data_IF_254677962942
#
_entry.id   IF_254677962942
#
_cell.length_a   1.000
_cell.length_b   1.000
_cell.length_c   1.000
_cell.angle_alpha   90.00
_cell.angle_beta   90.00
_cell.angle_gamma   90.00
#
_symmetry.space_group_name_H-M   'P 1'
#
loop_
_entity.id
_entity.type
_entity.pdbx_description
1 polymer ?
#
# COMPACT_ATOMS: atom_id res chain seq x y z
N UNK A 1 -7.31 19.74 3.78
CA UNK A 1 -7.99 20.81 4.30
C UNK A 1 -7.22 22.09 4.82
N UNK A 2 -5.71 21.37 5.42
CA UNK A 2 -4.74 21.56 6.48
C UNK A 2 -3.52 22.52 6.23
N UNK A 3 -3.88 23.09 4.71
CA UNK A 3 -2.91 24.06 4.28
C UNK A 3 -3.01 25.44 4.89
N UNK A 4 -2.40 26.03 5.49
CA UNK A 4 -2.64 27.53 5.79
C UNK A 4 -2.86 28.53 5.23
N UNK A 5 -1.75 28.35 3.63
CA UNK A 5 -2.90 29.06 2.20
C UNK A 5 -2.67 28.24 1.11
N UNK A 6 -4.04 28.02 1.34
CA UNK A 6 -4.69 27.29 0.19
C UNK A 6 -4.76 28.05 -0.53
N UNK A 7 -4.63 28.97 -1.49
CA UNK A 7 -4.30 29.53 -2.71
C UNK A 7 -3.16 28.88 -3.55
N UNK A 8 -2.39 28.48 -2.64
CA UNK A 8 -1.17 27.90 -3.40
C UNK A 8 -1.09 26.21 -3.30
N UNK A 9 -2.47 25.70 -3.00
CA UNK A 9 -2.30 24.35 -2.59
C UNK A 9 -2.06 23.41 -4.31
N UNK A 10 -2.36 24.41 -5.36
CA UNK A 10 -2.34 23.76 -6.32
C UNK A 10 -0.84 23.46 -6.52
N UNK A 11 0.12 24.78 -6.68
CA UNK A 11 1.45 24.95 -6.83
C UNK A 11 2.40 23.66 -5.80
N UNK A 12 1.19 23.36 -4.59
CA UNK A 12 1.65 22.84 -3.35
C UNK A 12 1.94 21.22 -4.04
N UNK A 13 0.64 20.69 -4.36
CA UNK A 13 0.50 19.16 -5.24
C UNK A 13 1.43 19.10 -6.24
N UNK A 14 1.32 19.77 -7.31
CA UNK A 14 2.22 20.14 -8.47
C UNK A 14 3.49 19.29 -8.00
N UNK A 15 4.02 20.59 -7.32
CA UNK A 15 5.28 20.02 -6.52
C UNK A 15 5.57 18.81 -5.55
N UNK A 16 4.56 18.57 -5.05
CA UNK A 16 4.70 17.21 -4.58
C UNK A 16 4.86 16.10 -5.58
N UNK A 17 3.81 15.84 -6.74
CA UNK A 17 4.16 15.21 -7.83
C UNK A 17 4.91 15.14 -8.36
N UNK A 18 5.56 16.05 -8.37
CA UNK A 18 7.04 16.44 -9.23
C UNK A 18 8.07 15.49 -8.62
N UNK A 19 7.81 15.62 -7.11
CA UNK A 19 8.85 15.10 -6.59
C UNK A 19 9.17 13.72 -6.49
N UNK A 20 7.97 13.04 -6.51
CA UNK A 20 7.40 12.34 -5.89
C UNK A 20 7.83 11.19 -7.23
N UNK A 21 7.59 11.84 -8.60
CA UNK A 21 7.70 11.32 -9.75
C UNK A 21 9.57 10.87 -9.75
N UNK A 22 10.13 12.30 -9.74
CA UNK A 22 11.47 11.96 -9.61
C UNK A 22 12.11 11.43 -8.90
N UNK A 23 11.62 10.73 -6.72
CA UNK A 23 12.28 10.24 -6.50
C UNK A 23 12.24 8.51 -7.13
N UNK A 24 10.79 8.02 -7.63
CA UNK A 24 10.88 7.00 -8.29
C UNK A 24 11.77 6.42 -9.92
N UNK A 25 11.56 7.46 -10.64
CA UNK A 25 12.57 7.67 -11.79
C UNK A 25 14.16 7.70 -11.70
N UNK A 26 14.11 8.55 -10.52
CA UNK A 26 15.91 8.36 -9.80
C UNK A 26 16.09 6.97 -9.54
N UNK A 27 15.44 6.26 -8.37
CA UNK A 27 16.37 5.26 -7.79
C UNK A 27 15.67 3.79 -8.83
N UNK A 28 14.76 4.07 -9.82
CA UNK A 28 14.21 2.73 -10.81
C UNK A 28 15.62 3.05 -12.07
N UNK A 29 16.31 4.54 -12.59
CA UNK A 29 17.09 4.50 -12.99
C UNK A 29 18.53 4.02 -12.48
N UNK A 30 18.85 4.13 -11.70
CA UNK A 30 20.16 3.91 -11.09
C UNK A 30 20.33 2.55 -11.16
N UNK A 31 19.37 2.00 -10.48
CA UNK A 31 19.28 0.64 -10.30
C UNK A 31 19.64 -0.07 -11.81
N UNK A 32 18.41 0.29 -12.36
CA UNK A 32 18.42 -0.27 -14.17
C UNK A 32 19.92 -0.35 -14.47
N UNK A 33 20.36 0.58 -14.82
CA UNK A 33 21.84 0.95 -15.54
C UNK A 33 23.11 0.06 -14.29
N UNK A 34 22.52 0.28 -13.05
CA UNK A 34 23.89 -0.73 -12.79
C UNK A 34 23.63 -1.75 -12.58
N UNK A 35 22.60 -2.18 -12.45
CA UNK A 35 22.22 -4.22 -12.50
C UNK A 35 23.07 -4.93 -13.18
N UNK A 36 24.00 -6.06 -12.67
CA UNK A 36 25.39 -6.57 -13.70
C UNK A 36 24.45 -7.51 -14.20
N UNK A 37 23.30 -8.79 -14.29
CA UNK A 37 22.51 -9.36 -15.00
C UNK A 37 21.97 -8.37 -16.01
N UNK A 38 21.18 -9.78 -16.89
CA UNK A 38 20.27 -9.80 -17.58
C UNK A 38 18.50 -8.75 -16.96
N UNK A 39 18.35 -8.01 -18.41
CA UNK A 39 17.19 -7.00 -17.12
C UNK A 39 16.20 -7.97 -16.95
N UNK A 40 16.11 -9.17 -17.66
CA UNK A 40 14.93 -10.33 -17.41
C UNK A 40 15.43 -10.74 -16.17
N UNK A 41 16.50 -10.44 -15.66
CA UNK A 41 16.33 -11.38 -14.05
C UNK A 41 15.88 -10.34 -13.14
N UNK A 42 15.10 -8.90 -13.38
CA UNK A 42 15.29 -8.36 -12.53
C UNK A 42 13.94 -8.60 -12.00
N UNK A 43 13.82 -8.98 -10.83
CA UNK A 43 12.16 -9.67 -9.70
C UNK A 43 11.71 -7.80 -9.58
N UNK A 44 10.08 -8.22 -9.47
CA UNK A 44 9.21 -6.95 -9.03
C UNK A 44 9.82 -6.54 -7.72
N UNK A 45 9.61 -7.21 -6.69
CA UNK A 45 10.28 -6.76 -5.48
C UNK A 45 11.68 -6.37 -5.64
N UNK A 46 12.37 -4.89 -5.41
CA UNK A 46 13.07 -4.70 -5.74
C UNK A 46 14.48 -5.30 -4.70
N UNK A 47 14.02 -5.34 -3.01
CA UNK A 47 14.42 -6.17 -2.33
C UNK A 47 15.30 -7.70 -2.43
N UNK A 48 14.49 -8.25 -3.84
CA UNK A 48 14.84 -9.56 -3.67
C UNK A 48 16.08 -9.83 -4.45
N UNK A 49 16.25 -8.87 -5.60
CA UNK A 49 17.19 -8.65 -6.52
C UNK A 49 19.08 -8.94 -5.47
N UNK A 50 18.94 -8.41 -4.07
CA UNK A 50 20.06 -8.67 -3.37
C UNK A 50 19.82 -9.77 -2.72
N UNK A 51 21.54 -9.54 -1.84
CA UNK A 51 21.74 -10.86 -1.45
C UNK A 51 20.81 -10.87 0.24
N UNK A 52 20.58 -12.58 0.56
CA UNK A 52 19.53 -12.26 1.74
C UNK A 52 20.56 -12.08 3.09
N UNK A 53 21.66 -12.52 2.74
CA UNK A 53 22.23 -12.03 4.10
C UNK A 53 23.38 -10.48 4.21
N UNK A 54 22.94 -9.71 3.06
CA UNK A 54 23.18 -8.78 2.80
C UNK A 54 22.71 -7.37 4.16
N UNK A 55 23.32 -6.92 5.31
CA UNK A 55 23.07 -6.10 6.08
C UNK A 55 21.91 -5.15 6.09
N UNK A 56 22.56 -4.37 5.55
CA UNK A 56 21.51 -3.24 4.42
C UNK A 56 20.17 -3.41 4.34
N UNK A 57 19.89 -4.45 3.14
CA UNK A 57 18.76 -5.38 2.69
C UNK A 57 17.90 -5.71 3.68
N UNK A 58 18.50 -6.17 4.79
CA UNK A 58 17.93 -6.84 6.36
C UNK A 58 17.46 -6.01 7.11
N UNK A 59 18.19 -4.63 7.40
CA UNK A 59 18.00 -3.31 8.28
C UNK A 59 16.79 -2.79 7.30
N UNK A 60 16.45 -2.77 5.63
CA UNK A 60 15.43 -2.24 4.73
C UNK A 60 14.48 -3.23 5.00
N UNK A 61 14.55 -4.34 4.85
CA UNK A 61 13.40 -5.52 5.04
C UNK A 61 12.83 -5.44 6.46
N UNK A 62 13.33 -4.77 7.62
CA UNK A 62 13.11 -5.03 8.76
C UNK A 62 11.89 -3.45 9.64
N UNK A 63 12.31 -2.02 8.47
CA UNK A 63 12.07 -0.74 8.90
C UNK A 63 10.62 -0.94 7.76
N UNK A 64 10.70 -1.72 6.52
CA UNK A 64 9.16 -1.89 5.43
C UNK A 64 8.01 -3.07 6.40
N UNK A 65 8.82 -3.85 7.29
CA UNK A 65 7.62 -4.67 7.36
C UNK A 65 7.48 -3.86 9.12
N UNK A 66 8.04 -2.94 9.98
CA UNK A 66 7.67 -2.51 10.80
C UNK A 66 6.36 -1.05 10.36
N UNK A 67 7.00 -0.76 9.07
CA UNK A 67 6.12 0.45 8.52
C UNK A 67 4.65 -0.27 8.00
N UNK A 68 5.06 -1.43 7.34
CA UNK A 68 3.57 -2.01 7.24
C UNK A 68 2.86 -2.65 8.33
N UNK A 69 3.47 -3.62 8.85
CA UNK A 69 2.21 -3.44 10.22
C UNK A 69 1.77 -2.52 11.12
N UNK A 70 1.96 -1.01 10.74
CA UNK A 70 1.46 -0.13 11.48
C UNK A 70 0.43 0.46 10.65
N UNK A 71 0.83 0.42 8.96
CA UNK A 71 0.15 1.27 7.85
C UNK A 71 -1.55 0.07 8.00
N UNK A 72 -1.18 -1.09 7.98
CA UNK A 72 -1.96 -1.72 7.17
C UNK A 72 -3.81 -2.00 7.71
N UNK A 73 -3.50 -1.84 9.57
CA UNK A 73 -4.59 -1.82 9.76
C UNK A 73 -5.39 -0.36 10.18
N UNK A 74 -4.29 0.43 9.77
CA UNK A 74 -5.09 1.86 9.59
C UNK A 74 -5.86 1.44 7.77
N UNK A 75 -5.06 1.11 6.94
CA UNK A 75 -5.89 1.08 5.56
C UNK A 75 -6.88 0.16 5.78
N UNK A 76 -7.20 -1.03 6.47
CA UNK A 76 -8.41 -2.05 6.46
C UNK A 76 -9.26 -0.99 7.14
N UNK A 77 -8.48 0.00 8.18
CA UNK A 77 -9.79 0.79 8.90
C UNK A 77 -10.27 1.83 7.95
N UNK A 78 -9.51 1.89 7.28
CA UNK A 78 -10.55 2.83 5.76
C UNK A 78 -11.64 2.50 4.97
N UNK A 79 -10.78 1.30 4.37
CA UNK A 79 -11.51 0.39 3.56
C UNK A 79 -13.09 0.17 3.96
N UNK A 80 -12.82 -0.66 5.88
CA UNK A 80 -13.90 -0.85 6.46
C UNK A 80 -15.17 0.50 6.11
N UNK A 81 -14.46 1.33 6.52
CA UNK A 81 -15.62 2.18 6.61
C UNK A 81 -16.24 3.00 5.46
N UNK A 82 -15.36 2.87 4.11
CA UNK A 82 -15.58 2.86 2.85
C UNK A 82 -16.91 1.96 2.64
N UNK A 83 -16.58 1.24 2.85
CA UNK A 83 -17.38 -0.39 2.65
C UNK A 83 -18.98 -0.11 3.24
N UNK A 84 -19.11 0.01 4.30
CA UNK A 84 -20.27 0.14 5.23
C UNK A 84 -20.68 1.67 5.23
N UNK A 85 -20.09 2.76 4.62
CA UNK A 85 -20.88 3.77 4.28
C UNK A 85 -21.44 3.25 2.44
N UNK A 86 -20.58 2.93 2.16
CA UNK A 86 -20.98 2.51 0.48
C UNK A 86 -22.45 1.17 0.54
N UNK A 87 -22.18 0.46 1.30
CA UNK A 87 -23.39 -0.31 1.34
C UNK A 87 -24.90 0.58 2.13
N UNK A 88 -24.50 0.98 3.35
CA UNK A 88 -25.29 2.05 3.42
C UNK A 88 -26.04 2.70 2.52
N UNK A 89 -25.22 3.25 1.31
CA UNK A 89 -25.97 3.97 0.52
C UNK A 89 -27.29 3.26 -0.37
N UNK A 90 -26.15 2.19 -0.85
CA UNK A 90 -27.01 1.17 -1.74
C UNK A 90 -28.21 0.48 -1.09
N UNK A 91 -27.83 0.33 -0.29
CA UNK A 91 -29.33 -0.30 0.69
C UNK A 91 -30.74 0.34 0.42
N UNK A 92 -29.88 1.78 0.29
CA UNK A 92 -31.33 3.27 1.30
C UNK A 92 -31.89 2.80 2.73
N UNK A 93 -30.79 1.96 3.51
CA UNK A 93 -31.60 1.31 4.21
C UNK A 93 -31.62 2.56 5.87
N UNK A 94 -32.87 3.14 5.92
CA UNK A 94 -32.78 4.35 6.82
C UNK A 94 -32.93 4.20 8.44
N UNK A 95 -33.06 2.62 8.70
CA UNK A 95 -32.85 1.73 10.08
C UNK A 95 -31.39 1.72 10.49
N UNK A 96 -30.49 2.39 11.47
CA UNK A 96 -29.93 1.93 12.04
C UNK A 96 -29.81 0.80 12.66
N UNK A 97 -28.85 0.24 11.59
CA UNK A 97 -28.58 -1.58 11.83
C UNK A 97 -27.47 -1.06 13.00
N UNK A 98 -28.05 -1.49 14.14
CA UNK A 98 -26.37 -0.93 14.67
C UNK A 98 -25.22 -1.69 14.40
N UNK A 99 -24.05 -1.35 14.82
CA UNK A 99 -22.96 -2.04 14.33
C UNK A 99 -22.99 -3.46 14.71
N UNK A 100 -23.38 -4.61 14.42
CA UNK A 100 -23.43 -5.87 14.75
C UNK A 100 -22.07 -6.19 14.62
N UNK A 101 -21.55 -6.56 15.88
CA UNK A 101 -20.02 -6.98 16.03
C UNK A 101 -19.40 -7.75 15.49
N UNK A 102 -20.54 -9.20 14.68
CA UNK A 102 -20.51 -9.88 14.20
C UNK A 102 -20.33 -9.80 12.23
N UNK A 103 -20.84 -8.33 11.90
CA UNK A 103 -20.59 -7.91 10.54
C UNK A 103 -19.08 -7.30 10.03
N UNK A 104 -18.83 -6.82 11.05
CA UNK A 104 -17.42 -6.52 11.11
C UNK A 104 -16.00 -7.82 11.10
N UNK A 105 -16.57 -8.70 11.71
CA UNK A 105 -15.61 -10.01 12.33
C UNK A 105 -15.84 -10.38 10.64
N UNK A 106 -16.94 -10.70 10.28
CA UNK A 106 -16.88 -10.98 8.84
C UNK A 106 -16.10 -10.49 8.13
N UNK A 107 -16.02 -9.46 7.74
CA UNK A 107 -15.65 -8.53 6.93
C UNK A 107 -14.37 -7.93 7.07
N UNK A 108 -13.96 -8.43 8.22
CA UNK A 108 -12.73 -8.52 8.68
C UNK A 108 -11.34 -9.92 8.72
N UNK A 109 -12.51 -10.68 8.44
CA UNK A 109 -12.09 -12.17 8.23
C UNK A 109 -11.78 -12.53 6.73
N UNK A 110 -12.87 -11.71 5.73
CA UNK A 110 -12.73 -12.03 4.90
C UNK A 110 -11.36 -11.31 4.05
N UNK A 111 -11.21 -10.22 4.41
CA UNK A 111 -10.20 -8.89 3.60
C UNK A 111 -8.84 -9.68 4.26
N UNK A 112 -8.48 -10.77 5.30
CA UNK A 112 -7.29 -11.48 5.71
C UNK A 112 -7.38 -12.14 4.54
N UNK A 113 -8.29 -13.27 4.96
CA UNK A 113 -8.44 -14.46 3.94
C UNK A 113 -8.09 -14.19 2.28
N UNK A 114 -8.59 -12.94 1.42
CA UNK A 114 -8.58 -12.85 0.62
C UNK A 114 -6.63 -12.37 0.65
N UNK A 115 -6.49 -11.46 1.49
CA UNK A 115 -4.98 -11.25 1.66
C UNK A 115 -3.77 -12.32 1.65
N UNK A 116 -4.58 -13.41 2.15
CA UNK A 116 -3.64 -14.88 2.59
C UNK A 116 -3.41 -15.59 1.54
N UNK A 117 -4.63 -15.73 0.60
CA UNK A 117 -5.30 -16.33 -0.87
C UNK A 117 -4.11 -15.60 -1.79
N UNK A 118 -4.16 -14.60 -2.49
CA UNK A 118 -3.19 -13.69 -2.74
C UNK A 118 -1.83 -13.70 -2.16
N UNK A 119 -1.01 -13.92 -1.05
CA UNK A 119 0.02 -14.29 -0.74
C UNK A 119 0.31 -15.47 -1.27
N UNK A 120 -0.68 -16.68 -1.00
CA UNK A 120 0.13 -18.60 -1.29
C UNK A 120 -0.29 -18.38 -2.72
N UNK A 121 -1.25 -17.43 -3.49
CA UNK A 121 -1.66 -17.92 -4.84
C UNK A 121 -0.83 -17.22 -5.80
N UNK A 122 -0.90 -16.09 -5.76
CA UNK A 122 -0.27 -15.06 -6.47
C UNK A 122 1.09 -13.95 -6.02
N UNK A 123 2.09 -14.65 -5.58
CA UNK A 123 3.14 -14.05 -4.73
C UNK A 123 4.17 -12.82 -5.65
N UNK A 124 3.69 -12.65 -6.89
CA UNK A 124 3.95 -11.76 -7.59
C UNK A 124 3.41 -10.10 -7.77
N UNK A 125 4.01 -9.71 -7.14
CA UNK A 125 4.11 -8.10 -7.01
C UNK A 125 3.54 -7.30 -8.64
N UNK A 126 3.94 -7.89 -9.05
CA UNK A 126 3.49 -6.93 -10.84
C UNK A 126 2.73 -7.43 -11.52
N UNK A 127 2.37 -8.40 -11.30
CA UNK A 127 1.13 -9.26 -11.92
C UNK A 127 -0.42 -8.26 -11.98
#
# INVERSE_FOLDING_TARGET
>A
RSNRQQQHNVRDLSIAYCLVLFTYVFVGTIFYVSFPLSKSCIEDNFLNNFSKHDPLTIVARLLLLFQLFTVFPLMCFMLRMDIFTNFRILFKTKKNAEFSYLKVIVLNAIVVVVCVLFACFLPRIGT
#
